data_IF_819500847745
#
_entry.id   IF_819500847745
#
_cell.length_a   1.000
_cell.length_b   1.000
_cell.length_c   1.000
_cell.angle_alpha   90.00
_cell.angle_beta   90.00
_cell.angle_gamma   90.00
#
_symmetry.space_group_name_H-M   'P 1'
#
loop_
_entity.id
_entity.type
_entity.pdbx_description
1 polymer ?
#
# COMPACT_ATOMS: atom_id res chain seq x y z
N UNK A 1 -54.75 15.47 27.96
CA UNK A 1 -53.70 15.62 28.27
C UNK A 1 -52.99 14.81 26.89
N UNK A 2 -52.46 15.97 26.51
CA UNK A 2 -51.32 16.38 25.16
C UNK A 2 -49.97 15.71 25.53
N UNK A 3 -49.42 14.90 24.81
CA UNK A 3 -48.08 14.86 24.89
C UNK A 3 -47.63 14.34 23.53
N UNK A 4 -47.26 15.63 22.71
CA UNK A 4 -46.75 15.80 21.78
C UNK A 4 -45.03 15.40 21.83
N UNK A 5 -45.15 14.09 20.53
CA UNK A 5 -43.53 13.36 20.60
C UNK A 5 -42.75 14.68 19.17
N UNK A 6 -41.88 15.16 19.90
CA UNK A 6 -41.07 15.90 18.99
C UNK A 6 -39.88 15.15 18.47
N UNK A 7 -40.02 14.91 17.19
CA UNK A 7 -38.54 14.44 16.26
C UNK A 7 -37.91 15.27 15.99
N UNK A 8 -36.85 15.42 16.51
CA UNK A 8 -35.37 15.94 16.09
C UNK A 8 -35.00 15.81 14.89
N UNK A 9 -34.99 16.01 13.68
CA UNK A 9 -34.64 16.08 12.40
C UNK A 9 -32.88 16.11 12.47
N UNK A 10 -32.31 15.74 13.00
CA UNK A 10 -30.64 16.24 12.46
C UNK A 10 -30.82 16.42 10.87
N UNK A 11 -30.60 17.72 10.60
CA UNK A 11 -29.74 18.19 9.34
C UNK A 11 -28.33 17.38 8.95
N UNK A 12 -27.94 16.48 8.46
CA UNK A 12 -26.55 16.52 8.33
C UNK A 12 -26.19 17.33 7.24
N UNK A 13 -25.14 18.00 7.42
CA UNK A 13 -24.34 19.07 6.66
C UNK A 13 -23.68 18.05 5.75
N UNK A 14 -24.11 17.86 4.28
CA UNK A 14 -23.04 17.44 3.31
C UNK A 14 -21.92 18.36 2.84
N UNK A 15 -21.05 18.65 3.51
CA UNK A 15 -20.04 19.30 3.07
C UNK A 15 -19.83 18.74 2.05
N UNK A 16 -19.35 19.75 1.07
CA UNK A 16 -19.24 19.24 -0.26
C UNK A 16 -17.61 19.09 -0.52
N UNK A 17 -17.83 18.37 -1.42
CA UNK A 17 -15.92 17.93 -2.10
C UNK A 17 -15.49 18.81 -3.20
N UNK A 18 -15.17 19.96 -2.10
CA UNK A 18 -13.79 21.20 -2.75
C UNK A 18 -13.22 19.97 -3.50
N UNK A 19 -13.03 20.39 -5.09
CA UNK A 19 -11.62 19.67 -5.52
C UNK A 19 -10.58 20.32 -5.42
N UNK A 20 -9.93 19.99 -4.23
CA UNK A 20 -8.61 21.14 -3.66
C UNK A 20 -7.53 20.29 -4.54
N UNK A 21 -6.64 21.27 -4.86
CA UNK A 21 -5.85 21.35 -6.01
C UNK A 21 -5.07 19.93 -4.92
N UNK A 22 -4.33 19.00 -6.11
CA UNK A 22 -3.92 17.65 -5.92
C UNK A 22 -2.35 17.91 -5.79
N UNK A 23 -1.94 18.70 -4.35
CA UNK A 23 -0.67 18.91 -3.62
C UNK A 23 -0.58 17.69 -3.24
N UNK A 24 0.63 17.03 -4.04
CA UNK A 24 1.71 16.25 -3.33
C UNK A 24 1.73 16.19 -1.70
N UNK A 25 1.42 14.81 -1.16
CA UNK A 25 1.99 15.07 0.24
C UNK A 25 3.30 15.09 0.40
N UNK A 26 3.62 16.19 1.52
CA UNK A 26 5.13 16.47 1.74
C UNK A 26 5.64 14.78 2.36
N UNK A 27 6.84 14.77 2.66
CA UNK A 27 7.41 13.50 3.15
C UNK A 27 6.96 12.92 4.89
N UNK A 28 6.79 14.14 5.28
CA UNK A 28 6.38 14.20 7.07
C UNK A 28 5.30 14.12 7.24
N UNK A 29 3.83 14.00 5.95
CA UNK A 29 2.63 13.61 6.31
C UNK A 29 2.82 12.08 6.60
N UNK A 30 3.23 11.17 5.84
CA UNK A 30 3.09 9.98 6.38
C UNK A 30 4.27 9.01 7.58
N UNK A 31 4.42 10.47 8.29
CA UNK A 31 5.49 10.53 9.74
C UNK A 31 4.91 9.43 11.07
N UNK A 32 3.82 9.46 11.00
CA UNK A 32 2.95 8.75 11.68
C UNK A 32 2.82 7.15 11.72
N UNK A 33 2.53 6.59 10.36
CA UNK A 33 2.45 5.61 9.95
C UNK A 33 3.66 4.86 9.37
N UNK A 34 4.87 5.36 9.73
CA UNK A 34 6.31 5.20 9.66
C UNK A 34 6.72 4.48 10.72
N UNK A 35 6.62 5.59 11.70
CA UNK A 35 6.67 5.30 13.29
C UNK A 35 6.08 4.18 13.75
N UNK A 36 4.54 3.76 13.53
CA UNK A 36 3.93 3.00 13.50
C UNK A 36 4.77 1.71 13.29
N UNK A 37 5.62 1.61 11.99
CA UNK A 37 6.10 0.66 11.65
C UNK A 37 6.80 0.06 12.40
N UNK A 38 7.47 0.80 12.83
CA UNK A 38 8.79 0.85 13.83
C UNK A 38 8.02 0.12 14.94
N UNK A 39 6.88 0.43 15.48
CA UNK A 39 6.63 -0.19 16.67
C UNK A 39 5.80 -1.44 16.68
N UNK A 40 5.30 -1.80 15.43
CA UNK A 40 4.48 -2.77 15.41
C UNK A 40 4.80 -4.04 15.66
N UNK A 41 4.25 -5.34 16.10
CA UNK A 41 4.88 -6.49 16.71
C UNK A 41 4.45 -7.49 15.62
N UNK A 42 4.07 -6.67 14.41
CA UNK A 42 3.80 -7.78 12.79
C UNK A 42 4.21 -6.85 11.88
N UNK A 43 5.23 -7.99 11.04
CA UNK A 43 4.99 -7.13 9.53
C UNK A 43 4.38 -8.29 8.74
N UNK A 44 3.54 -8.49 7.82
CA UNK A 44 3.60 -9.69 7.07
C UNK A 44 3.66 -9.01 6.02
N UNK A 45 3.55 -9.70 4.25
CA UNK A 45 3.75 -9.47 3.28
C UNK A 45 2.85 -9.81 2.23
N UNK A 46 2.27 -8.85 1.56
CA UNK A 46 1.26 -9.73 0.31
C UNK A 46 1.92 -9.56 -1.07
N UNK A 47 2.21 -10.79 -1.95
CA UNK A 47 2.48 -10.80 -3.32
C UNK A 47 1.72 -9.98 -4.36
N UNK A 48 1.69 -8.99 -4.97
CA UNK A 48 0.75 -8.94 -6.06
C UNK A 48 0.69 -9.78 -7.38
N UNK A 49 -0.49 -9.75 -7.92
CA UNK A 49 -0.58 -10.00 -9.08
C UNK A 49 -0.44 -9.92 -10.00
N UNK A 50 0.01 -10.73 -11.15
CA UNK A 50 0.40 -9.76 -12.53
C UNK A 50 -0.17 -8.67 -12.91
N UNK A 51 0.31 -8.01 -13.89
CA UNK A 51 -0.38 -6.50 -14.28
C UNK A 51 -1.08 -6.50 -15.03
N UNK A 52 -2.37 -6.46 -15.20
CA UNK A 52 -3.61 -6.40 -16.26
C UNK A 52 -3.30 -5.97 -17.62
N UNK A 53 -2.34 -5.06 -17.49
CA UNK A 53 -2.04 -4.44 -19.08
C UNK A 53 -1.09 -5.20 -19.81
N UNK A 54 0.33 -5.47 -19.08
CA UNK A 54 1.28 -6.30 -19.50
C UNK A 54 0.84 -7.76 -20.08
N UNK A 55 0.26 -8.53 -18.73
CA UNK A 55 0.04 -10.02 -18.46
C UNK A 55 -1.71 -10.37 -18.47
N UNK A 56 -1.86 -9.63 -19.68
CA UNK A 56 -3.50 -9.75 -19.49
C UNK A 56 -4.12 -11.60 -19.47
N UNK A 57 -3.46 -12.05 -20.17
CA UNK A 57 -3.75 -13.93 -19.89
C UNK A 57 -2.95 -14.52 -18.45
N UNK A 58 -1.73 -13.71 -17.95
CA UNK A 58 -1.81 -14.38 -16.20
C UNK A 58 -2.35 -13.44 -15.77
N UNK A 59 -2.66 -12.31 -15.49
CA UNK A 59 -3.80 -11.74 -14.52
C UNK A 59 -5.26 -12.41 -14.84
N UNK A 60 -5.69 -12.82 -15.71
CA UNK A 60 -7.06 -13.64 -15.84
C UNK A 60 -6.88 -15.01 -15.47
N UNK A 61 -5.82 -15.39 -15.27
CA UNK A 61 -5.92 -16.80 -14.87
C UNK A 61 -5.43 -16.68 -13.29
N UNK A 62 -4.89 -16.17 -13.07
CA UNK A 62 -4.27 -15.85 -11.59
C UNK A 62 -5.59 -15.48 -10.78
N UNK A 63 -6.06 -14.20 -10.87
CA UNK A 63 -7.26 -13.52 -10.54
C UNK A 63 -8.08 -14.52 -10.03
N UNK A 64 -8.93 -15.75 -11.03
CA UNK A 64 -9.71 -16.56 -10.35
C UNK A 64 -9.27 -17.67 -9.44
N UNK A 65 -7.78 -17.51 -8.98
CA UNK A 65 -7.48 -18.32 -7.73
C UNK A 65 -8.10 -18.15 -6.66
N UNK A 66 -8.62 -19.46 -5.76
CA UNK A 66 -8.77 -18.98 -4.43
C UNK A 66 -8.14 -18.46 -3.60
N UNK A 67 -7.06 -18.18 -4.10
CA UNK A 67 -5.54 -18.07 -2.63
C UNK A 67 -5.59 -16.32 -2.95
N UNK A 68 -5.86 -15.94 -3.23
CA UNK A 68 -5.90 -14.14 -3.26
C UNK A 68 -7.39 -13.01 -2.90
N UNK A 69 -6.84 -11.84 -2.89
CA UNK A 69 -7.77 -11.02 -1.91
C UNK A 69 -7.33 -9.77 -2.51
N UNK A 70 -8.68 -8.97 -2.20
CA UNK A 70 -8.22 -7.26 -2.80
C UNK A 70 -8.50 -7.03 -1.69
N UNK A 71 -7.28 -5.96 -1.68
CA UNK A 71 -6.48 -4.80 -1.16
C UNK A 71 -6.93 -3.45 -1.84
N UNK A 72 -7.76 -2.43 -1.63
CA UNK A 72 -8.46 -0.99 -2.22
C UNK A 72 -8.84 -1.88 -3.14
N UNK A 73 -8.29 -1.13 -4.23
CA UNK A 73 -8.58 -1.45 -5.93
C UNK A 73 -7.48 -2.50 -6.40
N UNK A 74 -6.41 -2.99 -5.47
CA UNK A 74 -5.72 -4.28 -6.10
C UNK A 74 -5.62 -5.79 -5.67
N UNK A 75 -5.15 -6.74 -6.53
CA UNK A 75 -5.05 -7.76 -5.66
C UNK A 75 -3.78 -8.93 -5.27
N UNK A 76 -4.09 -9.46 -4.16
CA UNK A 76 -2.74 -10.21 -3.83
C UNK A 76 -2.98 -11.49 -3.81
N UNK A 77 -1.93 -12.49 -3.64
CA UNK A 77 -1.72 -13.69 -3.59
C UNK A 77 -1.98 -13.71 -1.88
N UNK A 78 -2.64 -14.90 -1.04
CA UNK A 78 -2.85 -15.49 0.14
C UNK A 78 -2.26 -16.50 0.43
N UNK A 79 -1.96 -16.83 1.61
CA UNK A 79 -1.89 -16.36 2.79
C UNK A 79 -0.37 -15.71 2.48
N UNK A 80 -0.48 -14.30 3.28
CA UNK A 80 1.17 -13.58 3.59
C UNK A 80 1.90 -14.36 4.20
N UNK A 81 3.18 -13.53 3.37
CA UNK A 81 4.55 -14.05 3.88
C UNK A 81 5.16 -13.26 4.53
N UNK A 82 6.04 -13.78 5.84
CA UNK A 82 6.26 -13.60 6.93
C UNK A 82 7.89 -13.38 6.41
N UNK A 83 8.48 -12.46 6.61
CA UNK A 83 10.04 -12.26 6.57
C UNK A 83 10.55 -13.18 7.62
N UNK A 84 12.00 -13.42 7.30
CA UNK A 84 12.71 -13.60 9.02
C UNK A 84 12.89 -12.64 9.02
N UNK A 85 12.89 -12.41 10.81
CA UNK A 85 13.54 -11.36 11.49
C UNK A 85 14.67 -10.61 10.76
N UNK A 86 16.06 -11.04 10.28
CA UNK A 86 16.78 -10.11 10.05
C UNK A 86 16.18 -9.27 8.38
N UNK A 87 15.21 -10.07 7.75
CA UNK A 87 14.87 -9.35 6.43
C UNK A 87 13.45 -8.33 7.23
N UNK A 88 13.00 -8.64 7.86
CA UNK A 88 11.65 -8.02 8.66
C UNK A 88 12.45 -6.33 9.14
N UNK A 89 13.43 -6.85 10.06
CA UNK A 89 14.32 -5.57 10.51
C UNK A 89 15.00 -4.59 8.97
N UNK A 90 15.09 -5.09 8.27
CA UNK A 90 15.78 -4.38 6.89
C UNK A 90 14.85 -3.63 6.12
N UNK A 91 13.64 -3.90 6.44
CA UNK A 91 12.44 -3.92 4.94
C UNK A 91 11.82 -2.51 6.00
N UNK A 92 12.23 -2.79 6.92
CA UNK A 92 11.10 -1.83 8.04
C UNK A 92 12.05 -0.82 8.33
N UNK A 93 13.10 -1.04 8.47
CA UNK A 93 14.19 0.59 8.64
C UNK A 93 14.36 1.25 6.77
N UNK A 94 14.06 0.35 5.92
CA UNK A 94 13.81 0.71 4.63
C UNK A 94 12.77 1.67 4.25
N UNK A 95 11.70 1.30 4.87
CA UNK A 95 10.33 1.89 4.49
C UNK A 95 10.05 3.14 5.94
N UNK A 96 10.32 2.66 7.29
CA UNK A 96 10.52 4.06 8.34
C UNK A 96 11.15 5.05 7.63
N UNK A 97 12.71 4.77 6.94
CA UNK A 97 13.28 5.95 6.44
C UNK A 97 12.83 7.35 5.70
N UNK A 98 13.05 8.64 6.11
CA UNK A 98 11.96 9.59 5.53
C UNK A 98 12.91 9.49 4.11
N UNK A 99 14.36 9.24 4.23
CA UNK A 99 15.04 9.78 2.94
C UNK A 99 14.89 8.61 1.71
N UNK A 100 14.07 7.19 2.05
CA UNK A 100 13.54 6.33 1.33
C UNK A 100 12.14 6.90 0.23
N UNK A 101 12.07 7.97 0.85
CA UNK A 101 10.33 8.71 0.12
C UNK A 101 10.83 9.67 -0.56
N UNK A 102 10.26 10.55 -1.83
CA UNK A 102 10.43 11.93 -2.06
C UNK A 102 9.38 11.75 -2.69
N UNK A 103 8.46 13.36 -3.01
CA UNK A 103 7.74 13.68 -3.29
C UNK A 103 7.59 13.15 -4.72
N UNK A 104 5.71 12.57 -4.74
CA UNK A 104 5.24 12.21 -5.91
C UNK A 104 5.76 13.03 -7.26
N UNK A 105 5.41 12.46 -8.19
CA UNK A 105 5.60 13.09 -9.39
C UNK A 105 4.78 12.26 -10.41
N UNK A 106 4.30 12.31 -11.08
CA UNK A 106 3.66 12.06 -12.27
C UNK A 106 4.33 10.78 -13.44
N UNK A 107 4.10 10.06 -13.16
CA UNK A 107 4.85 9.13 -14.27
C UNK A 107 4.00 8.23 -15.36
N UNK A 108 4.56 8.11 -16.39
CA UNK A 108 3.88 7.52 -17.47
C UNK A 108 4.01 6.28 -18.10
N UNK A 109 4.30 5.24 -16.71
CA UNK A 109 4.58 3.75 -16.95
C UNK A 109 3.21 3.06 -16.61
N UNK A 110 1.91 3.42 -17.04
CA UNK A 110 0.77 2.80 -17.39
C UNK A 110 0.11 2.56 -16.03
N UNK A 111 0.57 3.51 -15.47
CA UNK A 111 -0.48 3.55 -13.58
C UNK A 111 -0.02 2.74 -12.35
N UNK A 112 -0.17 3.13 -11.24
CA UNK A 112 0.37 2.50 -10.29
C UNK A 112 -0.39 0.92 -10.27
N UNK A 113 0.60 -0.49 -10.21
CA UNK A 113 0.08 -1.63 -10.17
C UNK A 113 1.13 -2.26 -9.09
N UNK A 114 0.89 -2.22 -7.58
CA UNK A 114 1.90 -2.65 -6.55
C UNK A 114 2.22 -4.39 -6.44
N UNK A 115 3.52 -4.51 -6.74
CA UNK A 115 4.15 -5.63 -6.78
C UNK A 115 4.06 -6.46 -5.00
N UNK A 116 4.09 -5.55 -4.63
CA UNK A 116 4.23 -5.96 -3.10
C UNK A 116 3.18 -5.19 -1.80
N UNK A 117 2.47 -5.80 -0.83
CA UNK A 117 2.23 -5.05 -0.08
C UNK A 117 2.75 -5.39 1.37
N UNK A 118 3.06 -4.34 2.15
CA UNK A 118 3.38 -4.50 3.24
C UNK A 118 2.15 -4.15 4.21
N UNK A 119 1.76 -5.10 5.22
CA UNK A 119 0.79 -4.98 6.12
C UNK A 119 1.73 -5.30 7.88
N UNK A 120 0.69 -4.12 8.48
CA UNK A 120 1.43 -4.19 10.02
C UNK A 120 -0.23 -3.46 10.50
N UNK A 121 -0.04 -3.74 12.02
CA UNK A 121 -1.12 -2.68 12.68
C UNK A 121 -0.86 -2.20 13.65
N UNK A 122 -1.46 -0.22 13.44
CA UNK A 122 -1.03 0.14 14.80
C UNK A 122 -2.62 0.39 15.63
N UNK A 123 -2.39 -0.31 17.19
CA UNK A 123 -3.75 -0.43 17.70
C UNK A 123 -4.45 -1.13 16.81
N UNK A 124 -5.64 -0.93 16.60
CA UNK A 124 -7.21 -0.77 15.64
C UNK A 124 -6.84 -0.85 14.11
N UNK A 125 -5.59 0.53 14.36
CA UNK A 125 -5.71 0.77 12.45
C UNK A 125 -4.95 -0.31 11.65
N UNK A 126 -5.58 -1.37 10.86
CA UNK A 126 -4.12 -1.56 9.84
C UNK A 126 -4.10 -0.78 8.77
N UNK A 127 -2.93 -0.75 8.86
CA UNK A 127 -1.68 0.25 7.83
C UNK A 127 -1.21 -0.81 6.71
N UNK A 128 -1.24 -0.19 5.09
CA UNK A 128 -0.47 -0.93 4.35
C UNK A 128 0.44 -0.05 3.60
N UNK A 129 1.58 -0.45 3.28
CA UNK A 129 2.14 -0.02 2.25
C UNK A 129 2.89 -0.82 0.94
N UNK A 130 2.16 -0.11 -0.30
CA UNK A 130 1.95 -1.01 -1.46
C UNK A 130 3.24 -0.22 -1.85
N UNK A 131 3.77 -1.25 -2.74
CA UNK A 131 5.51 -0.55 -3.43
C UNK A 131 5.51 -1.11 -4.71
N UNK A 132 4.99 -0.42 -6.13
CA UNK A 132 5.40 -0.41 -7.70
C UNK A 132 6.53 -0.45 -7.75
N UNK A 133 7.24 -1.85 -8.52
CA UNK A 133 8.40 -1.59 -9.11
C UNK A 133 8.43 -1.11 -9.73
N UNK A 134 7.38 -1.26 -11.34
CA UNK A 134 7.35 -0.61 -12.84
C UNK A 134 7.54 0.82 -12.44
N UNK A 135 6.84 1.40 -11.79
CA UNK A 135 6.75 2.94 -11.53
C UNK A 135 7.75 3.24 -10.06
N UNK A 136 8.33 2.32 -9.66
CA UNK A 136 9.73 3.00 -8.53
C UNK A 136 8.61 3.90 -7.05
N UNK A 137 7.25 3.47 -7.01
CA UNK A 137 6.74 4.24 -6.17
C UNK A 137 5.97 3.38 -4.90
N UNK A 138 5.68 4.22 -3.83
CA UNK A 138 5.26 3.77 -3.18
C UNK A 138 3.77 4.22 -2.59
N UNK A 139 2.73 3.79 -1.51
CA UNK A 139 1.60 4.10 -1.70
C UNK A 139 0.84 3.59 -0.05
N UNK A 140 0.94 4.45 0.89
CA UNK A 140 0.50 4.32 2.21
C UNK A 140 -1.14 4.17 2.46
N UNK A 141 -1.34 3.33 2.80
CA UNK A 141 -2.61 3.26 2.76
C UNK A 141 -3.16 3.16 4.38
N UNK A 142 -3.84 3.83 4.93
CA UNK A 142 -4.00 4.59 6.50
C UNK A 142 -5.83 4.65 6.12
N UNK A 143 -6.47 4.02 7.60
CA UNK A 143 -8.35 4.61 7.62
C UNK A 143 -8.31 6.02 7.44
N UNK A 144 -7.61 6.93 7.87
CA UNK A 144 -7.55 8.52 7.49
C UNK A 144 -6.93 8.38 6.06
N UNK A 145 -6.17 7.97 5.44
CA UNK A 145 -5.57 8.77 4.21
C UNK A 145 -4.84 8.21 3.28
N UNK A 146 -5.07 8.08 2.33
CA UNK A 146 -3.92 7.85 1.02
C UNK A 146 -2.16 8.77 1.05
N UNK A 147 -1.42 8.27 0.93
CA UNK A 147 -0.50 8.48 0.54
C UNK A 147 0.73 8.37 -0.25
N UNK A 148 0.68 8.91 -1.48
CA UNK A 148 1.99 8.58 -2.64
C UNK A 148 3.37 9.02 -2.79
N UNK A 149 3.94 8.35 -2.90
CA UNK A 149 5.36 9.20 -2.86
C UNK A 149 6.52 8.21 -3.90
N UNK A 150 7.34 8.60 -4.38
CA UNK A 150 8.42 8.46 -5.23
C UNK A 150 9.13 7.87 -4.12
N UNK A 151 9.87 6.36 -4.52
CA UNK A 151 10.78 5.67 -3.92
C UNK A 151 12.18 6.32 -4.58
N UNK A 152 12.76 6.72 -4.03
CA UNK A 152 14.53 7.32 -4.20
C UNK A 152 15.37 6.08 -4.28
N UNK A 153 15.80 6.47 -5.07
CA UNK A 153 16.66 4.92 -6.46
C UNK A 153 17.38 4.02 -5.52
N UNK A 154 17.92 4.87 -4.46
CA UNK A 154 18.59 3.74 -3.54
C UNK A 154 17.63 2.69 -2.12
N UNK A 155 16.62 3.15 -1.85
CA UNK A 155 15.60 2.66 -1.44
C UNK A 155 14.90 1.36 -2.62
N UNK A 156 14.90 1.59 -3.65
CA UNK A 156 14.25 1.00 -4.37
C UNK A 156 14.94 -0.20 -4.81
N UNK A 157 16.42 0.16 -5.05
CA UNK A 157 17.02 -0.87 -5.02
C UNK A 157 17.03 -1.92 -3.83
N UNK A 158 17.18 -1.42 -2.99
CA UNK A 158 17.29 -2.15 -1.19
C UNK A 158 15.93 -3.16 -1.19
N UNK A 159 14.84 -2.13 -1.51
CA UNK A 159 13.64 -3.49 -1.87
C UNK A 159 13.27 -4.35 -2.39
N UNK A 160 14.44 -4.25 -3.19
CA UNK A 160 14.41 -4.84 -4.61
C UNK A 160 14.98 -5.97 -4.24
N UNK A 161 16.25 -6.08 -3.55
CA UNK A 161 16.79 -6.92 -3.07
C UNK A 161 16.69 -8.02 -1.88
N UNK A 162 15.27 -7.54 -1.04
CA UNK A 162 14.77 -7.50 -0.41
C UNK A 162 13.46 -8.52 -0.44
N UNK A 163 12.87 -8.44 -1.05
CA UNK A 163 11.72 -8.38 -1.90
C UNK A 163 11.77 -9.56 -3.07
N UNK A 164 12.71 -9.15 -4.03
CA UNK A 164 12.76 -10.46 -5.43
C UNK A 164 12.71 -11.52 -4.82
N UNK A 165 13.81 -12.30 -3.49
CA UNK A 165 13.95 -13.77 -3.23
C UNK A 165 12.55 -14.14 -2.71
N UNK A 166 11.59 -13.60 -2.04
CA UNK A 166 9.96 -14.11 -1.45
C UNK A 166 9.35 -13.91 -2.78
N UNK A 167 9.20 -13.66 -3.79
CA UNK A 167 8.64 -13.93 -4.82
C UNK A 167 8.31 -15.74 -5.06
N UNK A 168 6.96 -15.97 -5.22
CA UNK A 168 6.39 -17.26 -5.01
C UNK A 168 5.79 -17.65 -5.86
N UNK A 169 4.77 -16.95 -6.22
CA UNK A 169 3.58 -17.09 -6.74
C UNK A 169 3.20 -16.52 -8.02
N UNK A 170 3.74 -15.49 -8.26
CA UNK A 170 4.05 -14.57 -9.54
C UNK A 170 4.32 -15.24 -10.71
N UNK A 171 3.04 -15.57 -11.68
CA UNK A 171 3.95 -16.50 -12.92
C UNK A 171 4.71 -15.47 -13.67
N UNK A 172 6.09 -15.77 -13.67
CA UNK A 172 7.31 -15.03 -14.51
C UNK A 172 8.14 -14.98 -13.64
N UNK A 173 9.68 -14.85 -14.47
CA UNK A 173 11.29 -14.90 -14.21
C UNK A 173 11.27 -13.29 -13.47
N UNK A 174 11.57 -13.43 -12.31
CA UNK A 174 11.79 -11.59 -11.72
C UNK A 174 12.68 -10.81 -12.34
N UNK A 175 12.12 -9.60 -12.56
CA UNK A 175 13.00 -8.51 -13.45
C UNK A 175 14.48 -8.50 -12.77
N UNK A 176 15.68 -8.65 -13.61
CA UNK A 176 16.71 -9.03 -13.45
C UNK A 176 16.93 -7.23 -13.95
#
# INVERSE_FOLDING_TARGET
>A
MHLARLAILSAILMAGAGAHPHVEPPVEESKAERDALLTSKTLTLSEGLPHLAKEAAAFAREEKRRDTQTLADFKFYTPDVKPDPARDQRLRQILADPASLAMWTQKRCGGFHPDWSFNWRSGRKDIHALVCFGCKELMILSPEQQLRYNLTPAAFKKLQAELVPLRAKHPGKPAS
#
